data_IF_755724366159
#
_entry.id   IF_755724366159
#
_cell.length_a   1.000
_cell.length_b   1.000
_cell.length_c   1.000
_cell.angle_alpha   90.00
_cell.angle_beta   90.00
_cell.angle_gamma   90.00
#
_symmetry.space_group_name_H-M   'P 1'
#
loop_
_entity.id
_entity.type
_entity.pdbx_description
1 polymer ?
#
# COMPACT_ATOMS: atom_id res chain seq x y z
N UNK A 1 27.49 0.29 -8.09
CA UNK A 1 27.24 1.34 -7.52
C UNK A 1 25.86 0.91 -6.42
N UNK A 2 26.05 1.18 -5.21
CA UNK A 2 25.36 0.05 -4.10
C UNK A 2 23.69 0.43 -4.54
N UNK A 3 23.44 1.68 -5.14
CA UNK A 3 21.52 1.93 -4.78
C UNK A 3 20.77 0.88 -5.39
N UNK A 4 21.55 0.70 -7.39
CA UNK A 4 20.46 -0.28 -7.81
C UNK A 4 20.29 -1.76 -6.43
N UNK A 5 20.83 -2.21 -6.31
CA UNK A 5 20.96 -3.65 -4.97
C UNK A 5 20.09 -2.93 -4.14
N UNK A 6 19.83 -1.69 -3.86
CA UNK A 6 19.16 -1.19 -2.27
C UNK A 6 18.05 -1.58 -3.03
N UNK A 7 17.29 -0.45 -3.71
CA UNK A 7 16.64 -0.31 -4.93
C UNK A 7 15.41 -1.64 -4.92
N UNK A 8 16.49 -3.05 -5.72
CA UNK A 8 15.66 -4.27 -5.70
C UNK A 8 15.09 -4.96 -4.51
N UNK A 9 16.33 -5.15 -3.75
CA UNK A 9 16.21 -5.35 -2.48
C UNK A 9 14.80 -4.83 -1.60
N UNK A 10 14.36 -3.33 -1.63
CA UNK A 10 13.89 -2.67 -0.83
C UNK A 10 12.02 -3.08 -2.01
N UNK A 11 12.53 -3.23 -3.10
CA UNK A 11 11.03 -3.27 -3.80
C UNK A 11 10.65 -4.66 -3.56
N UNK A 12 11.57 -5.75 -3.78
CA UNK A 12 11.05 -6.96 -3.72
C UNK A 12 10.52 -7.17 -2.67
N UNK A 13 11.03 -6.70 -0.72
CA UNK A 13 10.44 -6.53 -0.06
C UNK A 13 8.72 -6.19 -0.03
N UNK A 14 8.82 -5.15 -0.60
CA UNK A 14 7.19 -4.28 -0.85
C UNK A 14 6.31 -5.24 -1.50
N UNK A 15 6.79 -6.17 -2.16
CA UNK A 15 6.31 -6.51 -3.20
C UNK A 15 5.53 -7.95 -2.40
N UNK A 16 6.75 -8.69 -1.88
CA UNK A 16 6.12 -9.79 -0.70
C UNK A 16 4.99 -9.15 0.72
N UNK A 17 5.68 -8.02 1.05
CA UNK A 17 4.61 -7.91 2.03
C UNK A 17 3.22 -7.31 1.94
N UNK A 18 2.89 -6.86 0.49
CA UNK A 18 1.66 -6.33 -0.02
C UNK A 18 1.29 -7.64 -0.53
N UNK A 19 1.70 -8.18 -0.87
CA UNK A 19 1.27 -9.78 -1.58
C UNK A 19 0.56 -10.54 -0.57
N UNK A 20 1.44 -10.54 0.33
CA UNK A 20 1.22 -11.25 2.12
C UNK A 20 -0.06 -10.63 2.62
N UNK A 21 0.23 -9.35 2.45
CA UNK A 21 -1.07 -8.52 3.09
C UNK A 21 -2.66 -9.39 2.43
N UNK A 22 -2.12 -9.31 1.27
CA UNK A 22 -3.51 -9.34 0.29
C UNK A 22 -3.52 -10.90 0.08
N UNK A 23 -2.94 -12.08 0.93
CA UNK A 23 -3.29 -13.52 0.91
C UNK A 23 -4.16 -13.66 1.53
N UNK A 24 -5.20 -14.66 0.90
CA UNK A 24 -6.21 -14.97 1.78
C UNK A 24 -7.77 -14.92 1.02
N UNK A 25 -8.77 -15.21 1.63
CA UNK A 25 -10.19 -14.45 1.25
C UNK A 25 -10.66 -13.51 2.64
N UNK A 26 -11.40 -12.81 2.02
CA UNK A 26 -12.38 -12.06 3.08
C UNK A 26 -13.58 -11.88 2.88
N UNK A 27 -14.63 -11.86 3.95
CA UNK A 27 -15.89 -12.02 3.57
C UNK A 27 -17.01 -11.10 2.50
N UNK A 28 -15.96 -10.18 2.38
CA UNK A 28 -16.20 -9.47 0.78
C UNK A 28 -15.22 -9.65 -0.16
N UNK A 29 -15.21 -11.15 -0.99
CA UNK A 29 -13.89 -10.77 -1.48
C UNK A 29 -13.84 -10.28 -2.95
N UNK A 30 -15.50 -9.66 -3.68
CA UNK A 30 -15.13 -8.49 -4.36
C UNK A 30 -14.56 -7.42 -4.36
N UNK A 31 -14.80 -6.58 -3.22
CA UNK A 31 -14.00 -5.66 -2.55
C UNK A 31 -12.45 -5.69 -2.16
N UNK A 32 -12.38 -6.93 -1.72
CA UNK A 32 -10.61 -7.41 -1.08
C UNK A 32 -9.83 -7.62 -2.78
N UNK A 33 -10.70 -8.20 -3.80
CA UNK A 33 -10.71 -8.19 -5.16
C UNK A 33 -10.18 -7.38 -5.50
N UNK A 34 -10.97 -6.04 -5.55
CA UNK A 34 -10.82 -4.62 -6.45
C UNK A 34 -9.56 -4.20 -5.83
N UNK A 35 -9.27 -4.15 -4.46
CA UNK A 35 -8.14 -3.69 -3.78
C UNK A 35 -6.83 -4.28 -3.92
N UNK A 36 -6.94 -5.45 -3.84
CA UNK A 36 -5.63 -6.37 -4.41
C UNK A 36 -5.55 -5.95 -5.98
N UNK A 37 -6.47 -6.06 -6.73
CA UNK A 37 -6.25 -5.67 -8.15
C UNK A 37 -5.32 -4.81 -8.42
N UNK A 38 -5.68 -3.60 -7.94
CA UNK A 38 -4.88 -2.08 -8.07
C UNK A 38 -3.29 -2.06 -7.28
N UNK A 39 -3.21 -2.82 -6.02
CA UNK A 39 -1.94 -2.60 -5.06
C UNK A 39 -1.06 -3.45 -6.25
N UNK A 40 -1.62 -4.68 -6.34
CA UNK A 40 -0.66 -5.67 -6.85
C UNK A 40 -0.51 -5.28 -8.31
N UNK A 41 -0.99 -4.74 -9.38
CA UNK A 41 -0.54 -4.02 -10.81
C UNK A 41 0.69 -3.48 -10.99
N UNK A 42 1.49 -3.38 -9.90
CA UNK A 42 3.03 -3.42 -9.69
C UNK A 42 3.04 -1.88 -10.26
N UNK A 43 4.36 -1.46 -10.18
CA UNK A 43 4.86 -0.36 -10.49
C UNK A 43 6.27 0.09 -9.90
N UNK A 44 6.69 1.48 -9.73
CA UNK A 44 8.12 1.55 -9.33
C UNK A 44 8.35 1.38 -7.84
N UNK A 45 7.07 1.81 -7.13
CA UNK A 45 7.30 1.62 -5.29
C UNK A 45 8.54 3.29 -5.15
N UNK A 46 8.54 3.91 -5.78
CA UNK A 46 9.47 5.18 -5.24
C UNK A 46 8.64 5.67 -4.10
N UNK A 47 7.94 5.58 -3.36
CA UNK A 47 7.76 6.52 -2.06
C UNK A 47 8.27 5.52 -1.09
N UNK A 48 7.95 4.20 -1.30
CA UNK A 48 8.29 3.26 -0.22
C UNK A 48 9.61 2.53 0.23
N UNK A 49 10.10 2.57 -1.42
CA UNK A 49 11.83 2.65 -1.52
C UNK A 49 12.02 3.88 -0.71
N UNK A 50 11.81 4.91 -0.84
CA UNK A 50 12.60 6.30 -0.31
C UNK A 50 11.99 6.13 1.09
N UNK A 51 11.30 5.86 1.58
CA UNK A 51 10.83 5.40 2.76
C UNK A 51 12.20 4.51 3.75
N UNK A 52 12.05 3.39 3.30
CA UNK A 52 13.05 2.54 3.59
C UNK A 52 14.88 3.05 3.48
N UNK A 53 15.21 3.52 2.29
CA UNK A 53 16.25 4.17 2.24
C UNK A 53 16.71 5.18 3.34
N UNK A 54 15.33 6.60 3.61
CA UNK A 54 15.68 7.22 4.75
C UNK A 54 15.79 6.71 6.13
N UNK A 55 14.94 5.69 6.47
CA UNK A 55 15.32 5.08 7.32
C UNK A 55 16.63 4.32 7.65
N UNK A 56 16.92 3.90 6.54
CA UNK A 56 18.35 2.91 6.33
C UNK A 56 19.42 4.21 6.71
N UNK A 57 19.09 5.41 6.19
CA UNK A 57 20.12 6.78 6.52
C UNK A 57 19.65 6.97 8.11
N UNK A 58 18.84 6.94 8.54
CA UNK A 58 18.82 7.55 10.00
C UNK A 58 19.09 6.51 11.19
N UNK A 59 19.40 5.10 10.83
CA UNK A 59 20.28 4.05 11.71
C UNK A 59 19.53 3.49 11.81
N UNK A 60 18.19 3.19 11.42
CA UNK A 60 16.83 2.38 11.89
C UNK A 60 17.50 0.99 11.01
N UNK A 61 16.76 0.17 11.10
CA UNK A 61 16.61 -1.19 10.48
C UNK A 61 15.58 -1.12 9.80
N UNK A 62 15.67 -1.06 7.98
CA UNK A 62 14.57 -0.49 7.11
C UNK A 62 13.51 -1.27 6.99
N UNK A 63 13.89 -3.06 7.63
CA UNK A 63 12.85 -3.85 7.95
C UNK A 63 11.66 -3.71 8.99
N UNK A 64 12.09 -2.40 9.61
CA UNK A 64 11.03 -2.16 10.93
C UNK A 64 10.00 -0.70 10.46
N UNK A 65 10.65 0.09 8.95
CA UNK A 65 9.71 0.70 8.52
C UNK A 65 8.98 0.37 7.09
N UNK A 66 8.81 -0.97 6.71
CA UNK A 66 8.43 -1.64 5.69
C UNK A 66 6.97 -1.71 6.09
N UNK A 67 6.38 -1.41 7.17
CA UNK A 67 4.63 -1.25 7.57
C UNK A 67 4.29 0.25 6.80
N UNK A 68 5.35 0.78 7.39
CA UNK A 68 5.04 2.31 7.19
C UNK A 68 5.12 2.89 5.63
N UNK A 69 6.40 2.31 4.71
CA UNK A 69 6.53 2.55 3.73
C UNK A 69 5.54 1.33 2.30
N UNK A 70 4.58 0.57 2.97
CA UNK A 70 3.34 -0.07 2.57
C UNK A 70 2.12 0.56 2.69
N UNK A 71 2.19 1.40 4.27
CA UNK A 71 0.85 1.79 4.06
C UNK A 71 0.66 3.15 3.49
N UNK A 72 1.95 4.12 3.24
CA UNK A 72 2.26 4.74 2.48
C UNK A 72 1.86 4.29 0.35
N UNK A 73 2.50 3.66 0.48
CA UNK A 73 1.82 2.92 -1.02
C UNK A 73 0.45 2.65 -0.97
N UNK A 74 -0.35 1.97 0.10
CA UNK A 74 -1.73 2.03 -0.07
C UNK A 74 -2.44 2.84 -0.24
N UNK A 75 -2.20 4.07 0.49
CA UNK A 75 -2.97 5.52 0.29
C UNK A 75 -2.41 5.69 -1.34
N UNK A 76 -1.13 5.81 -1.90
CA UNK A 76 -0.74 5.97 -3.10
C UNK A 76 -1.96 5.28 -3.89
N UNK A 77 -2.07 4.22 -3.85
CA UNK A 77 -2.94 3.37 -4.55
C UNK A 77 -4.31 4.08 -4.22
N UNK A 78 -5.02 3.96 -3.29
CA UNK A 78 -6.15 4.58 -3.00
C UNK A 78 -6.37 6.12 -4.05
N UNK A 79 -5.18 6.89 -4.04
CA UNK A 79 -5.54 7.95 -4.72
C UNK A 79 -5.43 8.04 -6.24
N UNK A 80 -4.92 6.72 -6.59
CA UNK A 80 -4.97 6.03 -8.38
C UNK A 80 -6.00 6.26 -8.68
N UNK A 81 -6.76 4.96 -7.66
CA UNK A 81 -7.86 4.33 -8.04
C UNK A 81 -9.50 5.39 -8.23
N UNK A 82 -9.85 6.42 -7.11
CA UNK A 82 -10.01 7.36 -7.25
C UNK A 82 -9.64 8.46 -8.48
N UNK A 83 -8.68 8.76 -8.73
CA UNK A 83 -8.60 9.44 -9.84
C UNK A 83 -8.63 9.10 -10.75
N UNK A 84 -8.74 7.54 -11.60
CA UNK A 84 -9.38 7.21 -12.26
C UNK A 84 -10.57 7.24 -12.56
N UNK A 85 -12.00 7.63 -11.81
CA UNK A 85 -12.46 7.31 -11.88
C UNK A 85 -13.51 8.52 -13.21
N UNK A 86 -14.41 8.22 -13.48
CA UNK A 86 -15.03 9.08 -14.55
C UNK A 86 -15.69 10.43 -14.53
N UNK A 87 -15.62 10.45 -12.97
CA UNK A 87 -16.21 11.88 -12.53
C UNK A 87 -14.79 12.49 -12.15
N UNK A 88 -13.57 11.80 -11.96
CA UNK A 88 -12.24 12.72 -12.20
C UNK A 88 -11.45 12.74 -13.03
N UNK A 89 -10.32 12.17 -13.78
CA UNK A 89 -9.53 11.96 -15.02
C UNK A 89 -10.16 11.07 -16.49
N UNK A 90 -10.95 10.13 -15.89
CA UNK A 90 -11.66 9.36 -16.22
C UNK A 90 -10.69 8.65 -17.59
N UNK A 91 -9.97 7.69 -16.65
CA UNK A 91 -9.13 7.01 -17.09
C UNK A 91 -9.78 5.57 -17.57
N UNK A 92 -9.09 5.04 -18.68
CA UNK A 92 -9.57 3.50 -19.27
C UNK A 92 -8.21 2.67 -18.77
N UNK A 93 -6.97 3.04 -18.55
CA UNK A 93 -6.00 2.24 -18.43
C UNK A 93 -5.12 2.92 -17.58
N UNK A 94 -4.59 2.08 -16.55
CA UNK A 94 -3.06 2.75 -15.91
C UNK A 94 -2.28 1.68 -15.72
N UNK A 95 -0.90 1.71 -15.74
CA UNK A 95 0.06 0.82 -16.19
C UNK A 95 0.14 -0.49 -17.35
N UNK A 96 -0.82 0.27 -18.39
CA UNK A 96 -1.28 -0.93 -19.53
C UNK A 96 -2.27 -1.55 -19.36
N UNK A 97 -2.82 -1.84 -17.96
CA UNK A 97 -4.11 -2.33 -17.38
C UNK A 97 -5.41 -1.61 -17.47
N UNK A 98 -6.50 -2.13 -17.82
CA UNK A 98 -7.83 -1.61 -17.54
C UNK A 98 -8.07 -0.93 -15.90
N UNK A 99 -8.40 -0.01 -15.76
CA UNK A 99 -8.79 0.56 -14.22
C UNK A 99 -9.32 -0.04 -13.42
N UNK A 100 -9.22 0.60 -12.22
CA UNK A 100 -10.07 -0.66 -11.16
C UNK A 100 -11.47 -0.19 -11.64
N UNK A 101 -12.46 0.95 -11.67
CA UNK A 101 -13.64 0.96 -12.30
C UNK A 101 -14.38 0.35 -13.27
N UNK A 102 -13.10 0.17 -14.66
CA UNK A 102 -13.51 -0.63 -15.70
C UNK A 102 -13.60 -2.24 -15.72
N UNK A 103 -12.71 -2.83 -14.40
CA UNK A 103 -13.17 -4.14 -14.29
C UNK A 103 -14.11 -4.37 -13.27
N UNK A 104 -14.36 -3.27 -12.40
CA UNK A 104 -14.96 -3.51 -10.82
C UNK A 104 -16.42 -3.10 -10.80
N UNK A 105 -16.29 -1.90 -11.63
CA UNK A 105 -17.65 -0.73 -11.89
C UNK A 105 -16.93 -0.01 -10.53
N UNK A 106 -17.63 1.50 -10.77
CA UNK A 106 -17.51 3.09 -10.20
C UNK A 106 -17.84 2.60 -8.37
N UNK A 107 -19.20 2.12 -8.33
CA UNK A 107 -19.36 1.18 -6.90
C UNK A 107 -17.99 0.59 -6.15
N UNK A 108 -17.30 -0.29 -6.58
CA UNK A 108 -16.40 -1.53 -6.18
C UNK A 108 -15.52 -0.72 -6.09
N UNK A 109 -14.97 0.30 -6.90
CA UNK A 109 -13.60 0.97 -7.40
C UNK A 109 -13.62 2.49 -6.34
N UNK A 110 -14.96 2.87 -6.10
CA UNK A 110 -15.05 4.09 -4.89
C UNK A 110 -14.63 3.13 -3.31
N UNK A 111 -15.24 2.17 -3.28
CA UNK A 111 -15.29 1.71 -1.78
C UNK A 111 -14.17 0.66 -1.38
N UNK A 112 -13.23 0.26 -2.80
CA UNK A 112 -11.77 -0.07 -2.93
C UNK A 112 -10.73 0.49 -2.00
N UNK A 113 -10.90 1.86 -3.33
CA UNK A 113 -9.84 3.22 -2.60
C UNK A 113 -10.24 3.81 -0.79
N UNK A 114 -11.39 3.68 -0.52
CA UNK A 114 -12.22 3.95 0.77
C UNK A 114 -11.32 3.00 1.77
N UNK A 115 -11.61 1.54 1.33
CA UNK A 115 -10.90 0.61 2.17
C UNK A 115 -9.46 0.58 2.48
N UNK A 116 -8.82 1.03 1.44
CA UNK A 116 -6.97 1.01 1.45
C UNK A 116 -6.76 1.93 2.47
N UNK A 117 -7.31 3.14 2.62
CA UNK A 117 -7.20 4.22 3.70
C UNK A 117 -7.27 3.53 5.12
N UNK A 118 -8.16 3.48 5.67
CA UNK A 118 -8.08 2.62 6.77
C UNK A 118 -7.26 1.62 7.57
N UNK A 119 -7.06 0.45 6.07
CA UNK A 119 -6.14 -0.62 6.09
C UNK A 119 -4.65 0.46 5.97
N UNK A 120 -4.43 1.37 5.52
CA UNK A 120 -3.15 1.79 5.90
C UNK A 120 -3.07 2.34 6.93
N UNK A 121 -4.09 2.96 7.83
CA UNK A 121 -3.65 3.49 9.02
C UNK A 121 -3.51 2.14 10.05
N UNK A 122 -4.23 0.91 9.53
CA UNK A 122 -4.03 -0.13 10.75
C UNK A 122 -2.81 -1.24 10.47
N UNK A 123 -1.94 -0.77 9.10
CA UNK A 123 -0.81 -1.41 9.17
C UNK A 123 0.28 -0.30 10.03
N UNK A 124 0.14 0.98 10.12
CA UNK A 124 1.05 1.94 11.07
C UNK A 124 0.37 1.48 12.38
N UNK A 125 -1.10 1.71 13.03
CA UNK A 125 -1.12 1.14 14.09
C UNK A 125 -0.69 0.21 15.00
N UNK A 126 -1.00 -1.17 14.07
CA UNK A 126 0.04 -2.54 14.62
C UNK A 126 1.44 -2.41 14.57
N UNK A 127 2.17 -1.20 13.84
CA UNK A 127 3.62 -1.51 13.89
C UNK A 127 4.22 -0.31 14.81
N UNK A 128 3.05 0.36 15.41
CA UNK A 128 3.43 1.11 16.89
C UNK A 128 3.37 0.17 17.76
N UNK A 129 2.09 -0.55 17.91
CA UNK A 129 1.96 -1.61 18.86
C UNK A 129 3.12 -2.35 19.31
N UNK A 130 4.39 -2.96 19.12
CA UNK A 130 5.70 -3.20 18.50
C UNK A 130 6.25 -2.17 19.45
N UNK A 131 6.28 -1.13 19.41
CA UNK A 131 7.35 -0.17 19.76
C UNK A 131 7.52 0.58 21.16
N UNK A 132 6.12 1.25 21.30
CA UNK A 132 5.78 2.10 22.71
C UNK A 132 4.07 2.85 22.89
N UNK A 133 3.61 1.69 22.92
CA UNK A 133 2.21 2.32 23.69
C UNK A 133 1.83 1.08 24.88
N UNK A 134 2.67 1.40 25.70
CA UNK A 134 2.45 0.93 27.06
C UNK A 134 1.84 2.74 27.60
N UNK A 135 0.84 3.01 27.39
CA UNK A 135 0.84 4.57 27.84
C UNK A 135 0.95 4.10 29.49
N UNK A 136 1.89 5.08 30.49
CA UNK A 136 2.18 4.56 31.65
C UNK A 136 1.04 4.61 32.23
N UNK A 137 0.68 3.34 33.33
CA UNK A 137 -0.45 3.26 33.80
C UNK A 137 -0.67 4.47 34.79
N UNK A 138 -1.15 5.55 34.88
CA UNK A 138 -0.99 6.55 36.26
C UNK A 138 -1.86 5.71 37.39
N UNK A 139 -1.05 5.66 38.78
CA UNK A 139 -1.22 4.86 39.74
C UNK A 139 -1.81 5.74 40.56
#
# INVERSE_FOLDING_TARGET
MDYERHYEQYRAAVEDYLSALFAGSAPYDRLYDAMRYSVLSGGKRIRPVLTLEFARLGGIDWRLALPYACALELVHNYSLIHDDLPCMDDDDLRRGKPTNHKVYGETLAILAGDALQPEAFRLIAQAVSYTHLTLPTIA
#
